data_IF_705474331720
#
_entry.id   IF_705474331720
#
_cell.length_a   1.000
_cell.length_b   1.000
_cell.length_c   1.000
_cell.angle_alpha   90.00
_cell.angle_beta   90.00
_cell.angle_gamma   90.00
#
_symmetry.space_group_name_H-M   'P 1'
#
loop_
_entity.id
_entity.type
_entity.pdbx_description
1 polymer ?
#
# COMPACT_ATOMS: atom_id res chain seq x y z
N UNK A 1 0.47 -17.43 14.51
CA UNK A 1 0.69 -16.09 14.25
C UNK A 1 -0.60 -15.57 14.30
N UNK A 2 -0.85 -13.93 15.02
CA UNK A 2 -2.13 -13.08 15.14
C UNK A 2 -2.48 -12.42 14.22
N UNK A 3 -1.42 -12.07 12.95
CA UNK A 3 -2.10 -11.29 11.64
C UNK A 3 -2.77 -12.03 10.71
N UNK A 4 -3.60 -11.59 10.11
CA UNK A 4 -4.68 -12.56 9.19
C UNK A 4 -4.14 -12.04 7.51
N UNK A 5 -3.75 -10.68 7.66
CA UNK A 5 -3.64 -10.15 6.31
C UNK A 5 -2.69 -10.62 5.52
N UNK A 6 -2.80 -10.87 4.03
CA UNK A 6 -1.74 -11.64 3.61
C UNK A 6 -1.41 -10.35 2.05
N UNK A 7 -2.14 -9.72 1.82
CA UNK A 7 -2.56 -8.69 0.79
C UNK A 7 -2.73 -7.51 1.39
N UNK A 8 -2.54 -5.84 0.58
CA UNK A 8 -2.66 -5.05 1.35
C UNK A 8 -4.53 -5.01 1.24
N UNK A 9 -4.65 -4.18 1.92
CA UNK A 9 -6.36 -3.74 1.86
C UNK A 9 -7.01 -3.06 0.92
N UNK A 10 -8.05 -2.42 0.73
CA UNK A 10 -8.85 -1.84 -0.72
C UNK A 10 -9.04 -2.67 -2.23
N UNK A 11 -8.86 -2.38 -3.05
CA UNK A 11 -9.74 -2.98 -4.35
C UNK A 11 -8.54 -3.46 -4.93
N UNK A 12 -8.52 -4.86 -5.19
CA UNK A 12 -7.40 -5.44 -6.33
C UNK A 12 -8.13 -4.64 -8.06
N UNK A 13 -7.33 -3.49 -8.20
CA UNK A 13 -8.15 -3.14 -9.76
C UNK A 13 -7.23 -3.81 -11.32
N UNK A 14 -5.73 -4.37 -10.86
CA UNK A 14 -4.88 -4.91 -11.80
C UNK A 14 -4.58 -5.97 -11.09
N UNK A 15 -4.87 -7.06 -12.18
CA UNK A 15 -3.66 -8.13 -11.93
C UNK A 15 -3.35 -9.20 -13.83
N UNK A 16 -1.74 -9.36 -13.32
CA UNK A 16 -1.20 -9.74 -14.49
C UNK A 16 -0.19 -10.85 -14.32
N UNK A 17 -0.34 -12.20 -13.97
CA UNK A 17 0.56 -13.07 -13.29
C UNK A 17 0.60 -13.56 -12.04
N UNK A 18 1.71 -12.64 -12.06
CA UNK A 18 2.26 -12.46 -9.72
C UNK A 18 1.57 -10.75 -9.89
N UNK A 19 1.82 -10.24 -10.69
CA UNK A 19 1.57 -8.72 -10.40
C UNK A 19 0.60 -8.44 -10.16
N UNK A 20 0.30 -7.61 -9.20
CA UNK A 20 -1.25 -7.00 -8.61
C UNK A 20 -0.89 -5.44 -8.46
N UNK A 21 -1.74 -4.77 -8.72
CA UNK A 21 -1.91 -3.43 -8.07
C UNK A 21 -3.51 -3.24 -7.57
N UNK A 22 -3.35 -2.37 -6.26
CA UNK A 22 -4.33 -2.23 -5.12
C UNK A 22 -4.70 -1.46 -5.15
N UNK A 23 -5.51 -0.26 -5.24
CA UNK A 23 -6.44 0.65 -5.26
C UNK A 23 -6.72 0.75 -3.43
N UNK A 24 -6.28 1.65 -2.76
CA UNK A 24 -6.35 2.12 -1.23
C UNK A 24 -6.81 3.48 -0.81
N UNK A 25 -7.80 3.62 -0.28
CA UNK A 25 -8.39 5.04 -0.04
C UNK A 25 -7.87 5.39 1.29
N UNK A 26 -6.84 5.82 1.44
CA UNK A 26 -5.99 6.33 2.62
C UNK A 26 -7.54 7.33 3.75
N UNK A 27 -8.54 7.73 3.37
CA UNK A 27 -9.29 7.34 4.44
C UNK A 27 -10.24 6.31 4.98
N UNK A 28 -10.10 5.66 4.34
CA UNK A 28 -10.81 4.32 4.98
C UNK A 28 -9.68 3.27 5.32
N UNK A 29 -8.30 3.45 4.92
CA UNK A 29 -7.38 2.82 5.61
C UNK A 29 -6.42 3.80 6.19
N UNK A 30 -6.91 4.52 6.91
CA UNK A 30 -5.53 5.44 7.24
C UNK A 30 -4.64 4.75 8.02
N UNK A 31 -4.53 3.78 8.79
CA UNK A 31 -3.34 3.38 9.35
C UNK A 31 -2.21 2.83 9.02
N UNK A 32 -3.05 1.90 7.63
CA UNK A 32 -2.18 1.27 6.44
C UNK A 32 -1.36 2.53 6.04
N UNK A 33 -2.17 3.60 5.52
CA UNK A 33 -1.79 4.74 4.80
C UNK A 33 -0.36 5.49 5.45
N UNK A 34 -1.02 5.75 6.64
CA UNK A 34 0.42 6.03 7.33
C UNK A 34 1.49 5.34 7.61
N UNK A 35 1.28 4.21 7.69
CA UNK A 35 2.27 2.76 8.01
C UNK A 35 3.55 3.08 6.46
N UNK A 36 2.54 3.28 5.77
CA UNK A 36 3.44 3.10 4.37
C UNK A 36 4.25 4.54 3.85
N UNK A 37 3.33 5.21 4.28
CA UNK A 37 4.45 6.60 4.01
C UNK A 37 5.65 6.49 5.29
N UNK A 38 5.40 5.76 6.39
CA UNK A 38 6.66 6.27 7.54
C UNK A 38 7.27 5.22 6.29
N UNK A 39 7.30 3.79 6.20
CA UNK A 39 8.19 3.38 5.47
C UNK A 39 8.51 3.88 4.07
N UNK A 40 7.80 4.68 3.24
CA UNK A 40 8.51 5.79 2.28
C UNK A 40 9.82 6.85 2.91
N UNK A 41 9.22 7.17 3.68
CA UNK A 41 10.08 8.31 4.80
C UNK A 41 11.43 7.71 4.46
N UNK A 42 11.92 7.01 4.68
CA UNK A 42 13.30 6.50 4.89
C UNK A 42 13.92 6.16 3.84
N UNK A 43 13.03 6.32 1.97
CA UNK A 43 13.53 5.94 1.33
C UNK A 43 13.55 7.36 -0.04
N UNK A 44 12.64 8.18 0.54
CA UNK A 44 12.87 9.63 -0.19
C UNK A 44 12.37 10.48 0.43
N UNK A 45 13.55 11.77 0.37
CA UNK A 45 13.54 12.85 0.89
C UNK A 45 12.60 14.00 1.54
N UNK A 46 11.94 13.98 -0.02
CA UNK A 46 11.22 15.04 0.16
C UNK A 46 9.89 14.91 0.33
N UNK A 47 10.00 13.18 0.76
CA UNK A 47 8.08 13.50 1.46
C UNK A 47 8.12 14.02 2.56
N UNK A 48 6.85 15.04 2.63
CA UNK A 48 6.73 15.41 3.49
C UNK A 48 5.30 14.78 4.43
N UNK A 49 4.28 14.62 3.74
CA UNK A 49 3.17 14.41 4.09
C UNK A 49 3.40 12.76 4.53
N UNK A 50 2.68 12.23 5.57
CA UNK A 50 2.70 11.19 6.40
C UNK A 50 1.39 10.65 7.43
N UNK A 51 0.98 11.75 8.19
CA UNK A 51 -0.60 11.64 9.32
C UNK A 51 -1.65 12.19 8.10
N UNK A 52 -1.15 12.86 7.07
CA UNK A 52 -2.65 13.51 6.61
C UNK A 52 -2.56 12.83 5.28
N UNK A 53 -3.31 11.75 5.60
CA UNK A 53 -3.10 10.62 4.27
C UNK A 53 -4.71 11.02 3.90
N UNK A 54 -5.73 11.60 4.63
CA UNK A 54 -6.95 11.29 3.90
C UNK A 54 -7.63 11.78 2.52
N UNK A 55 -7.02 12.69 2.24
CA UNK A 55 -6.88 13.08 0.54
C UNK A 55 -6.80 12.35 -0.23
N UNK A 56 -5.54 11.20 0.16
CA UNK A 56 -4.86 10.45 -0.82
C UNK A 56 -5.47 9.42 -1.17
N UNK A 57 -5.33 8.61 -2.76
CA UNK A 57 -5.25 7.32 -2.80
C UNK A 57 -4.13 6.98 -3.01
N UNK A 58 -3.69 5.54 -2.71
CA UNK A 58 -2.50 5.22 -2.85
C UNK A 58 -2.78 3.93 -3.36
N UNK A 59 -1.73 3.36 -4.56
CA UNK A 59 -1.77 2.36 -5.67
C UNK A 59 -0.73 1.56 -5.36
N UNK A 60 -0.66 0.53 -4.74
CA UNK A 60 0.26 -0.74 -3.80
C UNK A 60 0.13 -1.55 -5.41
N UNK A 61 1.95 -1.73 -5.31
CA UNK A 61 2.30 -2.25 -6.48
C UNK A 61 2.82 -4.39 -5.45
N UNK A 62 2.78 -5.23 -6.11
CA UNK A 62 2.47 -6.54 -5.00
C UNK A 62 3.08 -7.44 -6.20
N UNK A 63 4.23 -8.50 -5.60
CA UNK A 63 4.11 -9.70 -5.96
C UNK A 63 3.64 -10.62 -5.35
N UNK A 64 2.73 -11.45 -5.91
CA UNK A 64 1.88 -12.29 -5.33
C UNK A 64 2.85 -14.12 -5.67
N UNK A 65 2.44 -14.89 -4.45
CA UNK A 65 3.28 -15.91 -4.21
C UNK A 65 2.11 -17.32 -3.21
N UNK A 66 2.87 -18.24 -2.99
CA UNK A 66 1.37 -18.65 -2.53
C UNK A 66 1.36 -18.67 -1.01
N UNK A 67 1.86 -17.40 -0.70
CA UNK A 67 1.11 -17.22 0.83
C UNK A 67 1.16 -15.78 0.92
N UNK A 68 0.73 -15.08 0.01
CA UNK A 68 0.31 -13.76 -0.38
C UNK A 68 0.65 -12.82 -1.11
N UNK A 69 0.09 -11.55 -1.31
CA UNK A 69 0.62 -10.22 -2.12
C UNK A 69 1.67 -9.30 -1.43
N UNK A 70 3.32 -9.53 -1.50
CA UNK A 70 4.18 -8.95 -0.87
C UNK A 70 4.58 -7.62 -1.90
N UNK A 71 4.47 -6.86 -1.07
CA UNK A 71 4.92 -4.98 -1.34
C UNK A 71 6.25 -4.83 -1.72
N UNK A 72 6.23 -4.38 -3.46
CA UNK A 72 7.14 -4.06 -4.05
C UNK A 72 7.13 -2.34 -4.01
N UNK A 73 6.72 -1.77 -3.85
CA UNK A 73 6.64 -0.46 -3.87
C UNK A 73 5.25 0.20 -3.91
N UNK A 74 4.69 1.68 -4.21
CA UNK A 74 3.41 2.32 -4.71
C UNK A 74 3.82 3.66 -5.15
N UNK A 75 2.77 4.08 -5.32
CA UNK A 75 2.43 5.57 -5.44
C UNK A 75 1.11 6.16 -4.89
N UNK A 76 1.61 7.55 -4.31
CA UNK A 76 0.21 8.10 -4.01
C UNK A 76 -0.57 9.43 -4.87
N UNK A 77 -1.80 9.88 -5.28
CA UNK A 77 -2.64 10.82 -6.04
C UNK A 77 -3.63 11.48 -4.81
#
# INVERSE_FOLDING_TARGET
AKCVWKHPPGDEIYRKGSISVFEVDGKKNKIYCQNLCLLAKLFLDHKTLYYDVEPFLFYVMTEADNTGCHLIGYFSK
#
